data_IF_053635627719
#
_entry.id   IF_053635627719
#
_cell.length_a   1.000
_cell.length_b   1.000
_cell.length_c   1.000
_cell.angle_alpha   90.00
_cell.angle_beta   90.00
_cell.angle_gamma   90.00
#
_symmetry.space_group_name_H-M   'P 1'
#
loop_
_entity.id
_entity.type
_entity.pdbx_description
1 polymer ?
#
# COMPACT_ATOMS: atom_id res chain seq x y z
N UNK A 1 9.60 -12.09 10.91
CA UNK A 1 8.41 -12.40 10.10
C UNK A 1 8.47 -11.58 8.78
N UNK A 2 9.65 -12.44 8.07
CA UNK A 2 9.11 -11.51 6.37
C UNK A 2 8.65 -12.56 5.56
N UNK A 3 7.19 -12.34 5.17
CA UNK A 3 6.10 -12.78 3.95
C UNK A 3 6.72 -12.34 3.41
N UNK A 4 7.79 -13.48 2.47
CA UNK A 4 8.06 -13.89 1.26
C UNK A 4 6.96 -13.69 0.18
N UNK A 5 7.81 -13.01 -0.93
CA UNK A 5 6.93 -12.84 -2.05
C UNK A 5 6.13 -14.18 -2.86
N UNK A 6 4.76 -14.00 -3.59
CA UNK A 6 4.23 -15.09 -4.74
C UNK A 6 4.82 -15.20 -6.41
N UNK A 7 5.50 -16.04 -6.64
CA UNK A 7 6.03 -16.22 -7.96
C UNK A 7 4.70 -16.76 -8.91
N UNK A 8 3.87 -16.16 -9.73
CA UNK A 8 3.42 -17.10 -10.53
C UNK A 8 4.26 -16.80 -11.88
N UNK A 9 4.04 -18.02 -12.78
CA UNK A 9 4.45 -17.88 -14.04
C UNK A 9 4.56 -16.80 -14.45
N UNK A 10 5.98 -15.51 -14.66
CA UNK A 10 5.93 -14.59 -15.45
C UNK A 10 5.79 -13.28 -14.40
N UNK A 11 5.19 -13.16 -12.97
CA UNK A 11 4.99 -12.27 -12.50
C UNK A 11 5.12 -12.55 -10.72
N UNK A 12 6.82 -11.17 -10.94
CA UNK A 12 6.82 -11.42 -9.08
C UNK A 12 6.33 -10.21 -8.30
N UNK A 13 5.47 -10.94 -7.12
CA UNK A 13 4.41 -10.26 -6.13
C UNK A 13 4.91 -9.69 -5.38
N UNK A 14 6.00 -8.94 -4.62
CA UNK A 14 6.78 -8.69 -3.39
C UNK A 14 5.66 -7.69 -2.71
N UNK A 15 5.37 -7.91 -1.57
CA UNK A 15 4.76 -7.03 -0.51
C UNK A 15 6.01 -6.49 0.33
N UNK A 16 6.93 -6.32 0.21
CA UNK A 16 8.01 -5.14 0.71
C UNK A 16 8.27 -4.52 -0.42
N UNK A 17 7.34 -3.32 -0.40
CA UNK A 17 8.08 -2.05 -0.82
C UNK A 17 7.82 -1.08 0.02
N UNK A 18 8.50 0.03 -0.24
CA UNK A 18 8.26 1.51 -0.01
C UNK A 18 7.62 2.42 -0.39
N UNK A 19 7.11 3.20 0.07
CA UNK A 19 6.24 4.53 -0.48
C UNK A 19 7.21 6.01 0.48
N UNK A 20 8.19 5.99 1.27
CA UNK A 20 8.89 7.11 2.05
C UNK A 20 9.31 8.19 0.76
N UNK A 21 8.35 9.61 1.18
CA UNK A 21 8.67 10.91 0.80
C UNK A 21 7.78 10.89 -0.56
N UNK A 22 6.57 9.73 -0.90
CA UNK A 22 5.90 10.13 -1.34
C UNK A 22 4.25 10.50 -1.02
N UNK A 23 3.72 11.40 -1.70
CA UNK A 23 2.03 11.88 -1.61
C UNK A 23 1.31 10.70 -2.13
N UNK A 24 0.21 10.25 -1.55
CA UNK A 24 -0.89 9.68 -2.49
C UNK A 24 -2.25 10.31 -1.56
N UNK A 25 -2.64 10.29 -2.87
CA UNK A 25 -4.35 10.80 -2.28
C UNK A 25 -5.30 9.01 -3.01
N UNK A 26 -5.95 9.16 -1.73
CA UNK A 26 -7.06 8.21 -1.56
C UNK A 26 -8.17 8.70 -1.55
N UNK A 27 -9.08 8.65 -2.46
CA UNK A 27 -10.40 8.71 -2.46
C UNK A 27 -11.23 8.07 -1.79
N UNK A 28 -12.28 7.80 -0.95
CA UNK A 28 -13.35 6.81 -0.08
C UNK A 28 -12.45 6.11 0.74
N UNK A 29 -11.59 7.57 1.76
CA UNK A 29 -10.55 6.30 2.41
C UNK A 29 -11.32 6.47 3.98
N UNK A 30 -12.58 6.59 3.95
CA UNK A 30 -12.99 6.50 5.28
C UNK A 30 -13.88 4.66 5.72
N UNK A 31 -13.64 4.13 4.65
CA UNK A 31 -14.15 2.62 5.20
C UNK A 31 -13.44 1.84 3.51
N UNK A 32 -14.27 0.29 4.16
CA UNK A 32 -13.57 -0.47 3.37
C UNK A 32 -12.38 -0.44 2.27
N UNK A 33 -12.36 -0.79 1.45
CA UNK A 33 -11.23 -1.20 0.50
C UNK A 33 -10.19 0.33 0.63
N UNK A 34 -10.95 1.44 0.34
CA UNK A 34 -9.87 3.08 0.38
C UNK A 34 -9.34 2.97 1.92
N UNK A 35 -10.27 2.80 2.97
CA UNK A 35 -9.22 2.62 4.51
C UNK A 35 -8.23 1.76 4.70
N UNK A 36 -8.46 0.10 4.18
CA UNK A 36 -7.29 -0.83 4.01
C UNK A 36 -6.31 -0.06 3.11
N UNK A 37 -6.53 0.69 1.83
CA UNK A 37 -5.19 1.16 0.98
C UNK A 37 -4.66 1.96 2.12
N UNK A 38 -5.47 3.02 2.60
CA UNK A 38 -5.11 4.21 2.69
C UNK A 38 -3.64 3.86 4.58
N UNK A 39 -4.77 2.86 5.37
CA UNK A 39 -3.84 2.73 6.32
C UNK A 39 -2.06 1.53 5.56
N UNK A 40 -2.53 0.77 5.00
CA UNK A 40 -0.97 -0.09 3.82
C UNK A 40 -0.13 1.18 3.50
N UNK A 41 -0.74 2.43 2.38
CA UNK A 41 0.01 3.07 2.09
C UNK A 41 0.64 4.11 3.61
N UNK A 42 -0.08 4.64 4.55
CA UNK A 42 1.03 4.99 5.75
C UNK A 42 1.61 4.08 6.17
N UNK A 43 1.34 2.93 6.76
CA UNK A 43 2.45 1.92 7.21
C UNK A 43 4.14 1.67 5.89
N UNK A 44 3.51 2.14 4.98
CA UNK A 44 5.25 2.32 4.28
C UNK A 44 5.42 3.51 3.86
N UNK A 45 5.11 4.82 4.59
CA UNK A 45 5.45 6.14 4.81
C UNK A 45 5.04 6.44 3.75
N UNK A 46 4.16 6.68 3.16
CA UNK A 46 3.44 7.75 2.34
C UNK A 46 2.56 8.72 3.13
N UNK A 47 3.20 10.15 2.76
CA UNK A 47 2.02 11.17 3.30
C UNK A 47 0.57 11.02 2.07
N UNK A 48 -0.47 10.79 3.00
CA UNK A 48 -1.75 11.07 2.56
C UNK A 48 -2.58 12.21 2.63
N UNK A 49 -3.54 12.22 1.45
CA UNK A 49 -4.73 13.01 1.54
C UNK A 49 -5.69 12.47 1.00
N UNK A 50 -6.99 12.14 2.14
CA UNK A 50 -8.30 11.63 2.18
C UNK A 50 -9.28 12.12 1.86
N UNK A 51 -9.83 11.57 0.40
CA UNK A 51 -10.92 11.84 -0.14
C UNK A 51 -12.46 11.21 0.41
#
# INVERSE_FOLDING_TARGET
MRRGGITLEGVNFSTDFSLEGKVALVTGGAQGIGKAIALLFAQKGADLILV
#
